data_IF_990167190164
#
_entry.id   IF_990167190164
#
_cell.length_a   1.000
_cell.length_b   1.000
_cell.length_c   1.000
_cell.angle_alpha   90.00
_cell.angle_beta   90.00
_cell.angle_gamma   90.00
#
_symmetry.space_group_name_H-M   'P 1'
#
loop_
_entity.id
_entity.type
_entity.pdbx_description
1 polymer ?
#
# COMPACT_ATOMS: atom_id res chain seq x y z
N UNK A 1 62.16 35.77 11.04
CA UNK A 1 60.80 36.06 12.36
C UNK A 1 60.15 34.54 12.05
N UNK A 2 60.52 34.13 13.31
CA UNK A 2 59.40 32.79 13.99
C UNK A 2 58.36 32.91 13.94
N UNK A 3 57.44 32.45 13.32
CA UNK A 3 55.71 32.33 13.94
C UNK A 3 56.09 30.95 14.52
N UNK A 4 55.06 30.74 15.96
CA UNK A 4 55.23 29.69 16.73
C UNK A 4 53.89 29.06 16.08
N UNK A 5 53.50 28.03 16.06
CA UNK A 5 52.18 27.29 15.84
C UNK A 5 51.76 27.25 17.00
N UNK A 6 50.04 27.83 17.35
CA UNK A 6 49.94 27.24 18.23
C UNK A 6 48.47 26.22 18.01
N UNK A 7 48.72 24.92 18.78
CA UNK A 7 47.66 23.54 18.59
C UNK A 7 46.70 23.89 19.55
N UNK A 8 45.12 23.92 19.23
CA UNK A 8 43.89 24.17 19.54
C UNK A 8 44.03 22.88 20.41
N UNK A 9 43.20 23.24 21.89
CA UNK A 9 42.78 22.07 23.19
C UNK A 9 41.94 21.47 22.71
N UNK A 10 41.60 19.95 22.75
CA UNK A 10 40.36 18.88 23.43
C UNK A 10 39.09 20.03 24.10
N UNK A 11 38.38 19.76 23.85
CA UNK A 11 37.78 20.30 24.49
C UNK A 11 37.21 19.28 26.02
N UNK A 12 36.52 19.48 27.11
CA UNK A 12 36.75 19.17 28.04
C UNK A 12 35.05 18.07 28.28
N UNK A 13 35.32 16.98 29.05
CA UNK A 13 34.14 15.98 29.26
C UNK A 13 32.84 17.15 29.77
N UNK A 14 31.66 16.76 29.25
CA UNK A 14 30.54 17.75 30.06
C UNK A 14 29.99 16.95 30.71
N UNK A 15 28.87 17.22 32.03
CA UNK A 15 28.67 16.73 33.32
C UNK A 15 27.80 15.45 32.89
N UNK A 16 28.17 14.40 33.94
CA UNK A 16 27.30 13.32 34.19
C UNK A 16 26.19 13.15 34.62
N UNK A 17 24.88 13.05 33.97
CA UNK A 17 23.36 12.83 34.48
C UNK A 17 23.22 11.32 35.26
N UNK A 18 22.55 11.82 36.28
CA UNK A 18 22.48 10.69 37.23
C UNK A 18 21.73 9.84 36.96
N UNK A 19 22.33 8.53 36.64
CA UNK A 19 21.38 7.67 36.93
C UNK A 19 19.62 7.11 37.68
N UNK A 20 18.66 7.49 37.27
CA UNK A 20 17.97 7.59 37.61
C UNK A 20 17.02 6.56 37.22
N UNK A 21 16.78 5.88 38.12
CA UNK A 21 15.18 4.62 38.06
C UNK A 21 14.42 4.02 36.85
N UNK A 22 14.86 2.78 36.34
CA UNK A 22 14.07 2.06 35.45
C UNK A 22 12.74 1.40 36.04
N UNK A 23 11.83 2.01 35.59
CA UNK A 23 10.56 1.80 35.79
C UNK A 23 10.17 0.07 35.45
N UNK A 24 9.68 -0.83 36.36
CA UNK A 24 9.43 -1.90 36.87
C UNK A 24 8.89 -2.43 35.23
N UNK A 25 8.72 -3.49 35.03
CA UNK A 25 7.92 -4.23 33.71
C UNK A 25 6.39 -4.47 34.32
N UNK A 26 5.56 -4.28 33.92
CA UNK A 26 4.28 -4.79 34.17
C UNK A 26 3.70 -5.88 34.17
N UNK A 27 3.29 -6.69 35.14
CA UNK A 27 3.14 -8.27 35.16
C UNK A 27 1.47 -8.32 34.42
N UNK A 28 1.46 -9.40 33.08
CA UNK A 28 0.54 -9.46 32.68
C UNK A 28 -0.69 -9.66 33.46
N UNK A 29 -1.95 -9.13 32.55
CA UNK A 29 -3.22 -9.23 33.25
C UNK A 29 -4.11 -10.52 32.62
N UNK A 30 -4.77 -11.21 33.29
CA UNK A 30 -5.48 -12.60 32.79
C UNK A 30 -6.20 -12.08 31.59
N UNK A 31 -6.36 -12.95 30.42
CA UNK A 31 -6.50 -13.42 29.09
C UNK A 31 -8.28 -13.58 29.51
N UNK A 32 -8.63 -13.40 28.94
CA UNK A 32 -10.59 -13.26 28.92
C UNK A 32 -10.67 -14.23 27.55
N UNK A 33 -11.61 -14.96 27.72
CA UNK A 33 -11.45 -16.02 26.60
C UNK A 33 -12.76 -15.47 25.68
N UNK A 34 -11.96 -15.94 24.24
CA UNK A 34 -12.82 -15.41 23.42
C UNK A 34 -14.54 -16.57 23.35
N UNK A 35 -15.49 -15.19 22.58
CA UNK A 35 -16.45 -16.43 22.53
C UNK A 35 -16.79 -17.45 21.69
N UNK A 36 -17.01 -18.61 21.86
CA UNK A 36 -17.13 -19.79 21.51
C UNK A 36 -18.23 -19.43 19.65
N UNK A 37 -17.05 -20.16 19.00
CA UNK A 37 -18.02 -20.26 17.69
C UNK A 37 -19.10 -21.16 17.45
N UNK A 38 -20.27 -20.90 17.02
CA UNK A 38 -21.50 -22.19 16.79
C UNK A 38 -21.22 -23.23 15.95
N UNK A 39 -21.27 -24.54 16.83
CA UNK A 39 -21.66 -25.87 15.98
C UNK A 39 -22.28 -25.77 14.69
N UNK A 40 -21.42 -26.07 13.55
CA UNK A 40 -21.49 -25.97 12.61
C UNK A 40 -22.39 -27.78 12.19
N UNK A 41 -23.60 -27.81 11.64
CA UNK A 41 -24.31 -28.98 11.55
C UNK A 41 -24.02 -30.14 11.00
N UNK A 42 -24.03 -31.76 11.17
CA UNK A 42 -23.89 -33.02 10.96
C UNK A 42 -24.02 -33.68 9.87
N UNK A 43 -24.92 -32.60 8.42
CA UNK A 43 -25.53 -33.27 7.87
C UNK A 43 -25.46 -33.38 6.68
N UNK A 44 -23.94 -32.93 6.00
CA UNK A 44 -23.20 -33.15 4.45
C UNK A 44 -22.41 -33.86 4.20
N UNK A 45 -21.81 -35.06 4.79
CA UNK A 45 -21.01 -36.10 5.09
C UNK A 45 -20.95 -37.41 5.14
N UNK A 46 -22.12 -37.71 3.99
CA UNK A 46 -22.39 -38.75 3.14
C UNK A 46 -21.92 -39.09 1.85
N UNK A 47 -21.21 -39.45 1.48
CA UNK A 47 -20.95 -39.71 -0.20
C UNK A 47 -19.50 -39.73 -0.45
N UNK A 48 -18.79 -40.54 -0.52
CA UNK A 48 -17.47 -41.03 -1.30
C UNK A 48 -16.60 -41.88 -0.69
N UNK A 49 -17.56 -43.44 -0.75
CA UNK A 49 -16.31 -44.42 -0.42
C UNK A 49 -15.99 -44.97 -1.79
N UNK A 50 -14.78 -44.71 -2.10
CA UNK A 50 -13.75 -45.05 -3.33
C UNK A 50 -12.95 -46.12 -2.67
N UNK A 51 -12.81 -47.28 -2.64
CA UNK A 51 -12.43 -48.21 -2.10
C UNK A 51 -10.81 -48.03 -2.67
N UNK A 52 -10.21 -47.11 -1.77
CA UNK A 52 -8.35 -47.46 -1.99
C UNK A 52 -8.09 -47.82 -0.44
N UNK A 53 -7.20 -49.20 -0.60
CA UNK A 53 -6.65 -49.52 0.81
C UNK A 53 -5.90 -48.39 1.47
N UNK A 54 -6.37 -47.97 2.35
CA UNK A 54 -5.57 -46.90 3.62
C UNK A 54 -4.75 -47.46 4.46
N UNK A 55 -3.47 -47.68 3.64
CA UNK A 55 -2.51 -47.66 5.10
C UNK A 55 -2.51 -46.78 5.98
N UNK A 56 -2.72 -47.43 7.50
CA UNK A 56 -3.16 -46.67 8.54
C UNK A 56 -1.96 -45.44 8.69
N UNK A 57 -2.54 -44.79 9.29
CA UNK A 57 -2.15 -43.32 9.82
C UNK A 57 -1.02 -44.13 11.05
N UNK A 58 0.11 -43.20 11.45
CA UNK A 58 0.82 -43.44 12.30
C UNK A 58 -0.23 -43.16 14.08
N UNK A 59 -0.17 -44.62 14.60
CA UNK A 59 -1.09 -44.27 15.88
C UNK A 59 -0.58 -42.67 17.04
N UNK A 60 -1.86 -42.46 17.04
CA UNK A 60 -1.88 -41.46 18.33
C UNK A 60 -0.62 -41.92 19.65
N UNK A 61 -0.20 -40.66 19.41
CA UNK A 61 1.10 -41.15 20.87
C UNK A 61 -0.29 -41.12 22.51
N UNK A 62 0.69 -42.92 22.82
CA UNK A 62 -0.38 -43.26 23.93
C UNK A 62 -0.91 -44.93 23.86
N UNK A 63 -0.88 -45.08 22.31
CA UNK A 63 -1.71 -45.66 22.32
C UNK A 63 -0.70 -47.36 22.04
N UNK A 64 -1.07 -48.46 22.87
CA UNK A 64 -0.26 -49.64 22.60
C UNK A 64 -0.50 -50.32 21.77
N UNK A 65 0.37 -51.11 20.35
CA UNK A 65 0.20 -51.50 19.59
C UNK A 65 -0.39 -52.84 20.05
N UNK A 66 -1.24 -53.41 19.19
CA UNK A 66 -1.71 -54.53 19.40
C UNK A 66 -1.13 -55.86 18.81
N UNK A 67 -0.12 -56.62 18.76
CA UNK A 67 0.21 -57.61 18.62
C UNK A 67 0.53 -58.55 18.94
N UNK A 68 0.63 -60.21 18.49
CA UNK A 68 0.82 -61.31 19.17
C UNK A 68 2.07 -61.35 19.51
N UNK A 69 2.26 -62.25 20.86
CA UNK A 69 4.04 -61.95 21.72
C UNK A 69 4.75 -62.43 20.03
N UNK A 70 4.63 -63.34 19.70
CA UNK A 70 5.89 -64.08 18.29
C UNK A 70 5.81 -62.43 17.58
N UNK A 71 5.11 -61.76 16.56
CA UNK A 71 5.27 -60.47 16.44
C UNK A 71 5.91 -59.73 17.32
N UNK A 72 5.75 -59.73 18.44
CA UNK A 72 6.79 -58.93 19.25
C UNK A 72 8.51 -59.44 19.31
N UNK A 73 8.07 -60.27 19.67
CA UNK A 73 9.20 -61.05 19.61
C UNK A 73 9.99 -60.69 18.21
N UNK A 74 9.61 -61.08 17.32
CA UNK A 74 9.87 -60.53 15.88
C UNK A 74 10.77 -59.18 15.34
N UNK A 75 9.81 -58.33 16.34
CA UNK A 75 9.68 -56.51 15.83
C UNK A 75 10.89 -56.48 16.51
N UNK A 76 11.50 -57.15 18.11
CA UNK A 76 12.23 -56.63 18.58
C UNK A 76 14.04 -57.20 18.29
N UNK A 77 13.78 -58.00 17.46
CA UNK A 77 14.83 -58.71 16.92
C UNK A 77 15.21 -58.15 15.58
N UNK A 78 14.66 -57.85 15.21
CA UNK A 78 14.31 -56.85 13.82
C UNK A 78 14.49 -55.45 14.03
N UNK A 79 14.78 -54.65 15.55
CA UNK A 79 14.90 -53.31 15.64
C UNK A 79 13.33 -52.63 15.11
N UNK A 80 12.64 -53.05 15.02
CA UNK A 80 11.46 -52.44 14.98
C UNK A 80 10.40 -52.05 15.83
N UNK A 81 9.86 -50.71 15.89
CA UNK A 81 8.97 -49.70 16.89
C UNK A 81 7.73 -50.48 16.03
N UNK A 82 7.47 -51.32 16.83
CA UNK A 82 5.21 -51.58 16.41
C UNK A 82 4.65 -50.64 16.51
N UNK A 83 4.83 -49.34 17.07
CA UNK A 83 4.32 -48.09 16.72
C UNK A 83 4.11 -47.90 15.30
N UNK A 84 5.17 -47.95 14.48
CA UNK A 84 5.11 -47.62 13.33
C UNK A 84 4.51 -48.74 12.22
N UNK A 85 4.16 -49.74 12.75
CA UNK A 85 3.64 -50.94 11.77
C UNK A 85 2.05 -50.28 11.51
N UNK A 86 1.43 -50.53 10.81
CA UNK A 86 0.11 -50.18 10.32
C UNK A 86 -0.47 -52.02 10.34
N UNK A 87 -1.20 -52.27 11.74
CA UNK A 87 -2.39 -53.45 11.63
C UNK A 87 -3.01 -53.85 10.87
N UNK A 88 -2.66 -54.99 9.96
CA UNK A 88 -4.40 -55.21 8.93
C UNK A 88 -5.35 -56.86 9.85
N UNK A 89 -4.98 -57.29 10.48
CA UNK A 89 -5.68 -58.49 11.45
C UNK A 89 -6.44 -57.48 12.33
N UNK A 90 -7.70 -58.30 12.56
CA UNK A 90 -8.70 -58.05 13.45
C UNK A 90 -8.95 -57.08 14.22
N UNK A 91 -9.34 -56.26 14.79
CA UNK A 91 -9.22 -54.86 15.49
C UNK A 91 -7.71 -54.08 15.35
N UNK A 92 -7.18 -54.03 14.22
CA UNK A 92 -6.24 -53.18 14.08
C UNK A 92 -4.72 -53.81 14.08
N UNK A 93 -4.64 -55.62 14.70
CA UNK A 93 -3.99 -56.55 15.65
C UNK A 93 -2.59 -55.88 14.13
N UNK A 94 -1.55 -56.14 14.55
CA UNK A 94 -0.12 -56.65 13.47
C UNK A 94 -0.01 -57.89 13.39
N UNK A 95 0.43 -58.45 12.39
CA UNK A 95 0.51 -59.45 11.67
C UNK A 95 2.18 -59.66 11.21
N UNK A 96 2.08 -61.10 11.35
CA UNK A 96 4.02 -61.09 10.72
C UNK A 96 4.17 -60.78 9.58
N UNK A 97 2.78 -60.33 8.54
CA UNK A 97 2.99 -59.63 7.32
C UNK A 97 2.93 -58.64 7.24
N UNK A 98 2.50 -58.07 8.03
CA UNK A 98 2.09 -56.26 8.35
C UNK A 98 3.90 -55.97 8.74
N UNK A 99 4.47 -57.01 9.64
CA UNK A 99 5.68 -56.66 10.32
C UNK A 99 6.97 -56.88 9.16
N UNK A 100 6.75 -58.22 7.88
CA UNK A 100 7.58 -58.26 6.78
C UNK A 100 7.43 -57.06 5.59
N UNK A 101 5.74 -56.86 5.46
CA UNK A 101 5.66 -56.13 4.86
C UNK A 101 6.57 -54.49 5.07
N UNK A 102 6.94 -54.08 6.25
CA UNK A 102 7.39 -52.43 6.58
C UNK A 102 8.95 -52.52 7.04
N UNK A 103 9.18 -54.50 6.85
CA UNK A 103 10.76 -54.42 6.57
C UNK A 103 11.54 -54.10 5.67
N UNK A 104 10.46 -54.83 4.74
CA UNK A 104 10.50 -55.08 2.86
C UNK A 104 10.88 -53.51 2.45
N UNK A 105 10.38 -52.63 3.12
CA UNK A 105 9.52 -51.42 2.72
C UNK A 105 10.83 -50.00 3.38
N UNK A 106 11.27 -50.52 4.41
CA UNK A 106 11.91 -49.91 5.08
C UNK A 106 11.25 -48.58 5.94
N UNK A 107 11.66 -48.14 7.02
CA UNK A 107 10.72 -47.17 7.77
C UNK A 107 10.29 -45.87 6.35
N UNK A 108 9.17 -45.71 6.02
CA UNK A 108 8.10 -44.62 5.31
C UNK A 108 8.49 -43.26 5.96
N UNK A 109 9.21 -42.66 5.49
CA UNK A 109 9.50 -41.33 5.61
C UNK A 109 7.96 -40.68 5.73
N UNK A 110 7.36 -40.40 6.53
CA UNK A 110 6.44 -39.19 6.60
C UNK A 110 6.14 -38.31 5.14
N UNK A 111 5.15 -38.05 4.83
CA UNK A 111 4.84 -37.18 3.81
C UNK A 111 5.98 -35.89 4.47
N UNK A 112 6.49 -35.50 4.07
CA UNK A 112 7.32 -34.47 4.56
C UNK A 112 6.08 -33.04 3.79
N UNK A 113 5.14 -32.28 5.04
CA UNK A 113 4.84 -31.29 4.56
C UNK A 113 5.21 -29.78 4.64
N UNK A 114 6.80 -30.24 3.66
CA UNK A 114 7.02 -29.34 3.48
C UNK A 114 6.72 -28.64 2.13
N UNK A 115 6.97 -27.07 2.44
CA UNK A 115 6.80 -26.71 1.02
C UNK A 115 7.66 -26.86 -0.11
N UNK A 116 6.55 -27.40 -1.51
CA UNK A 116 7.00 -27.38 -2.78
C UNK A 116 7.66 -26.36 -3.55
N UNK A 117 8.95 -26.28 -3.83
CA UNK A 117 9.25 -25.41 -4.65
C UNK A 117 8.61 -24.94 -6.08
N UNK A 118 7.84 -23.83 -6.23
CA UNK A 118 7.49 -23.52 -7.77
C UNK A 118 8.48 -22.97 -8.74
N UNK A 119 8.93 -23.46 -9.46
CA UNK A 119 9.64 -23.49 -10.58
C UNK A 119 9.33 -22.93 -11.95
N UNK A 120 7.74 -23.07 -11.80
CA UNK A 120 7.64 -22.73 -13.49
C UNK A 120 7.87 -21.25 -13.50
N UNK A 121 8.05 -21.27 -14.82
CA UNK A 121 7.89 -19.71 -15.55
C UNK A 121 6.80 -19.57 -16.11
N UNK A 122 6.51 -18.47 -16.01
CA UNK A 122 5.37 -18.22 -17.11
C UNK A 122 5.47 -16.58 -17.53
N UNK A 123 6.30 -16.59 -19.09
CA UNK A 123 6.16 -15.94 -20.09
C UNK A 123 4.99 -14.79 -19.87
N UNK A 124 4.88 -13.61 -19.81
CA UNK A 124 3.38 -12.76 -20.42
C UNK A 124 4.59 -12.10 -21.08
N UNK A 125 3.62 -11.89 -22.21
CA UNK A 125 4.05 -10.63 -23.11
C UNK A 125 3.26 -9.74 -22.87
N UNK A 126 3.67 -8.34 -23.25
CA UNK A 126 2.98 -6.84 -22.79
C UNK A 126 2.63 -6.34 -24.15
N UNK A 127 1.20 -6.67 -24.13
CA UNK A 127 0.88 -6.05 -25.52
C UNK A 127 -0.08 -4.61 -25.13
N UNK A 128 -0.82 -3.89 -26.47
CA UNK A 128 -2.26 -2.83 -26.02
C UNK A 128 -1.47 -1.99 -25.47
N UNK A 129 -2.50 -1.24 -24.43
CA UNK A 129 -2.46 -0.29 -23.56
C UNK A 129 -1.21 -0.28 -22.75
N UNK A 130 -1.19 -1.66 -21.71
CA UNK A 130 0.48 -1.92 -21.01
C UNK A 130 1.41 -1.32 -21.71
N UNK A 131 1.52 -2.18 -22.92
CA UNK A 131 2.99 -1.65 -23.43
C UNK A 131 3.67 -0.13 -23.78
N UNK A 132 2.03 0.54 -24.26
CA UNK A 132 2.26 2.32 -24.14
C UNK A 132 2.36 2.92 -23.16
N UNK A 133 2.04 1.88 -21.75
CA UNK A 133 1.92 2.92 -20.07
C UNK A 133 3.55 2.75 -20.25
N UNK A 134 4.12 0.87 -20.44
CA UNK A 134 5.72 0.80 -20.52
C UNK A 134 6.63 1.59 -20.74
N UNK A 135 6.38 2.10 -22.29
CA UNK A 135 6.85 3.34 -23.33
C UNK A 135 7.05 4.85 -22.63
N UNK A 136 5.67 4.77 -22.12
CA UNK A 136 5.77 6.62 -21.53
C UNK A 136 6.03 6.71 -20.63
N UNK A 137 6.09 5.66 -19.45
CA UNK A 137 7.11 5.52 -18.00
C UNK A 137 8.40 5.29 -18.71
N UNK A 138 9.26 4.85 -19.56
CA UNK A 138 10.32 4.74 -19.62
C UNK A 138 11.05 5.91 -20.37
N UNK A 139 10.35 6.71 -20.94
CA UNK A 139 10.77 8.19 -21.37
C UNK A 139 10.42 8.72 -20.28
N UNK A 140 9.08 9.26 -19.37
CA UNK A 140 9.41 10.01 -18.39
C UNK A 140 10.59 9.76 -17.45
N UNK A 141 10.78 8.18 -17.14
CA UNK A 141 12.12 8.15 -16.09
C UNK A 141 13.01 8.64 -17.04
N UNK A 142 13.37 8.58 -18.27
CA UNK A 142 14.84 8.47 -19.15
C UNK A 142 14.58 10.16 -19.15
N UNK A 143 14.06 10.77 -19.39
CA UNK A 143 14.15 12.42 -19.75
C UNK A 143 14.09 12.83 -18.45
N UNK A 144 13.23 12.77 -17.70
CA UNK A 144 12.96 14.04 -16.33
C UNK A 144 13.78 13.44 -15.50
N UNK A 145 15.23 14.53 -14.85
CA UNK A 145 15.10 14.51 -13.94
C UNK A 145 13.94 14.84 -12.67
N UNK A 146 13.50 13.36 -12.01
CA UNK A 146 12.53 14.02 -11.28
C UNK A 146 13.33 14.22 -9.59
N UNK A 147 12.97 15.31 -9.38
CA UNK A 147 12.86 15.82 -7.64
C UNK A 147 11.86 15.11 -7.05
N UNK A 148 11.80 14.66 -5.79
CA UNK A 148 10.14 14.29 -4.84
C UNK A 148 10.44 15.32 -3.43
N UNK A 149 9.44 16.08 -3.84
CA UNK A 149 9.65 16.64 -2.20
C UNK A 149 7.95 16.31 -1.29
N UNK A 150 8.28 15.97 -0.01
CA UNK A 150 7.22 15.32 0.85
C UNK A 150 6.92 16.34 2.01
N UNK A 151 5.77 16.53 1.71
CA UNK A 151 5.14 17.29 3.03
C UNK A 151 4.47 16.68 4.06
N UNK A 152 4.15 17.02 5.29
CA UNK A 152 3.07 16.23 6.07
C UNK A 152 2.07 17.31 6.05
N UNK A 153 0.84 17.19 6.59
CA UNK A 153 -0.03 18.10 6.11
C UNK A 153 -1.15 17.53 7.49
N UNK A 154 -1.47 18.58 8.16
CA UNK A 154 -3.37 18.21 8.85
C UNK A 154 -4.41 18.45 7.96
N UNK A 155 -4.63 17.60 7.79
CA UNK A 155 -6.13 17.55 7.09
C UNK A 155 -7.60 17.37 8.04
N UNK A 156 -7.18 17.78 9.26
CA UNK A 156 -8.72 17.60 10.17
C UNK A 156 -9.62 18.51 10.14
N UNK A 157 -9.25 19.67 9.34
CA UNK A 157 -10.25 20.79 9.48
C UNK A 157 -10.86 20.77 8.46
N UNK A 158 -10.01 20.35 7.16
CA UNK A 158 -11.02 20.30 5.75
C UNK A 158 -12.06 19.09 5.65
N UNK A 159 -11.45 17.94 6.39
CA UNK A 159 -12.20 16.36 6.93
C UNK A 159 -13.37 17.29 7.23
N UNK A 160 -13.25 17.58 8.59
CA UNK A 160 -14.29 18.37 9.09
C UNK A 160 -15.50 19.06 8.18
N UNK A 161 -14.96 20.33 7.72
CA UNK A 161 -15.82 20.24 6.57
C UNK A 161 -16.32 20.31 5.64
N UNK A 162 -15.41 19.25 5.12
CA UNK A 162 -16.33 17.84 3.81
C UNK A 162 -17.28 17.28 4.74
N UNK A 163 -17.03 16.89 5.99
CA UNK A 163 -18.19 15.87 6.50
C UNK A 163 -19.43 16.93 6.65
N UNK A 164 -19.15 18.31 6.91
CA UNK A 164 -20.57 19.36 7.44
C UNK A 164 -21.13 19.22 5.51
N UNK A 165 -20.39 19.37 5.01
CA UNK A 165 -20.75 20.03 3.31
C UNK A 165 -21.31 18.84 3.28
N UNK A 166 -20.84 17.53 2.81
CA UNK A 166 -21.88 16.23 2.73
C UNK A 166 -22.83 15.89 3.36
N UNK A 167 -23.06 16.21 4.66
CA UNK A 167 -24.66 16.25 5.64
C UNK A 167 -25.30 17.05 4.89
N UNK A 168 -25.33 18.33 4.90
CA UNK A 168 -26.02 19.33 4.28
C UNK A 168 -26.16 19.95 2.77
N UNK A 169 -25.76 18.76 1.99
CA UNK A 169 -25.56 18.62 0.25
C UNK A 169 -27.11 18.45 -0.23
N UNK A 170 -27.39 18.77 -1.51
CA UNK A 170 -28.93 18.90 -1.82
C UNK A 170 -28.42 16.97 -2.53
N UNK A 171 -29.49 17.00 -2.59
CA UNK A 171 -29.60 15.69 -3.53
C UNK A 171 -29.18 15.45 -4.85
N UNK A 172 -29.02 16.13 -5.58
CA UNK A 172 -28.42 16.42 -7.30
C UNK A 172 -26.89 16.64 -6.78
N UNK A 173 -26.43 17.22 -6.09
CA UNK A 173 -24.83 17.57 -5.31
C UNK A 173 -23.99 16.16 -5.52
N UNK A 174 -23.16 15.81 -5.66
CA UNK A 174 -22.13 14.73 -5.57
C UNK A 174 -21.47 14.44 -4.45
N UNK A 175 -21.07 13.61 -3.68
CA UNK A 175 -20.68 13.11 -2.59
C UNK A 175 -19.19 14.13 -2.85
N UNK A 176 -18.48 14.86 -1.97
CA UNK A 176 -17.08 15.28 -1.82
C UNK A 176 -16.11 14.18 -1.23
N UNK A 177 -15.01 14.07 -1.92
CA UNK A 177 -13.97 13.32 -1.16
C UNK A 177 -13.10 14.71 -0.75
N UNK A 178 -11.73 14.59 -0.22
CA UNK A 178 -10.70 15.51 -0.82
C UNK A 178 -10.03 15.90 -2.08
N UNK A 179 -10.35 15.08 -3.07
CA UNK A 179 -9.90 15.12 -4.53
C UNK A 179 -10.65 17.11 -4.79
N UNK A 180 -11.78 17.27 -4.80
CA UNK A 180 -12.44 18.61 -5.25
C UNK A 180 -11.28 19.68 -4.04
N UNK A 181 -11.11 19.09 -3.18
CA UNK A 181 -11.17 20.45 -2.15
C UNK A 181 -8.81 20.71 -2.69
N UNK A 182 -8.36 19.75 -3.24
CA UNK A 182 -6.97 19.39 -3.51
C UNK A 182 -6.82 20.08 -5.12
N UNK A 183 -7.96 19.86 -5.48
CA UNK A 183 -8.04 20.59 -7.10
C UNK A 183 -8.36 22.04 -6.99
N UNK A 184 -8.66 22.46 -6.21
CA UNK A 184 -9.06 23.29 -5.69
C UNK A 184 -7.91 24.49 -5.27
N UNK A 185 -6.64 23.70 -4.05
CA UNK A 185 -5.74 24.07 -3.89
C UNK A 185 -4.63 24.37 -4.62
N UNK A 186 -4.77 23.54 -6.31
CA UNK A 186 -3.39 23.08 -7.06
C UNK A 186 -4.41 25.11 -7.97
N UNK A 187 -5.26 24.99 -8.03
CA UNK A 187 -5.88 26.07 -9.12
C UNK A 187 -5.11 26.82 -8.48
N UNK A 188 -5.20 27.28 -7.49
CA UNK A 188 -4.65 28.92 -6.30
C UNK A 188 -3.20 28.52 -6.61
N UNK A 189 -2.80 27.86 -5.84
CA UNK A 189 -1.09 27.51 -5.75
C UNK A 189 -0.51 27.68 -7.57
N UNK A 190 -0.67 26.94 -8.54
CA UNK A 190 -0.40 27.52 -9.73
C UNK A 190 -0.84 28.66 -10.59
N UNK A 191 -1.73 29.78 -10.01
CA UNK A 191 -1.83 31.05 -9.83
C UNK A 191 -0.71 31.83 -9.41
N UNK A 192 -0.13 31.63 -8.54
CA UNK A 192 1.34 32.20 -7.59
C UNK A 192 2.30 31.79 -8.36
N UNK A 193 2.28 30.43 -8.76
CA UNK A 193 3.14 29.76 -9.88
C UNK A 193 3.07 29.16 -10.95
N UNK A 194 3.03 29.87 -12.59
CA UNK A 194 2.49 29.45 -13.34
C UNK A 194 3.54 28.31 -14.38
N UNK A 195 4.81 28.48 -13.96
CA UNK A 195 5.88 27.41 -14.08
C UNK A 195 5.76 26.10 -13.89
N UNK A 196 4.13 25.59 -12.93
CA UNK A 196 4.17 24.34 -12.41
C UNK A 196 2.98 23.78 -12.78
N UNK A 197 2.33 24.66 -14.06
CA UNK A 197 1.46 24.35 -14.57
C UNK A 197 1.86 24.47 -16.42
N UNK A 198 2.50 23.70 -16.64
CA UNK A 198 2.88 24.00 -17.82
C UNK A 198 3.63 22.56 -18.22
N UNK A 199 4.19 22.35 -19.72
CA UNK A 199 4.30 21.31 -20.72
C UNK A 199 6.16 21.62 -20.83
N UNK A 200 7.12 20.29 -20.65
CA UNK A 200 8.16 21.02 -21.40
C UNK A 200 8.50 20.07 -22.74
N UNK A 201 8.52 20.98 -23.66
CA UNK A 201 9.42 20.07 -24.90
C UNK A 201 10.57 20.03 -24.99
N UNK A 202 11.12 18.53 -24.45
CA UNK A 202 12.31 18.15 -25.03
C UNK A 202 12.83 18.26 -26.00
N UNK A 203 12.49 18.30 -26.95
CA UNK A 203 12.97 18.64 -28.50
C UNK A 203 13.13 20.18 -28.48
N UNK A 204 12.43 20.70 -27.92
CA UNK A 204 13.07 22.37 -28.68
C UNK A 204 13.39 23.20 -26.98
N UNK A 205 13.18 22.29 -25.86
CA UNK A 205 14.19 22.93 -25.40
C UNK A 205 13.29 24.08 -24.81
N UNK A 206 11.70 23.82 -24.96
CA UNK A 206 10.89 25.10 -24.45
C UNK A 206 10.22 24.60 -23.33
N UNK A 207 9.38 25.74 -22.13
CA UNK A 207 8.64 25.29 -21.13
C UNK A 207 7.24 26.16 -21.83
N UNK A 208 6.45 25.52 -22.66
CA UNK A 208 4.69 25.86 -22.67
C UNK A 208 3.96 26.24 -21.44
N UNK A 209 3.98 27.34 -20.72
CA UNK A 209 2.99 27.68 -19.45
C UNK A 209 1.59 27.81 -19.91
N UNK A 210 0.67 26.90 -19.24
CA UNK A 210 -0.96 26.94 -19.42
C UNK A 210 -1.59 27.97 -19.02
N UNK A 211 -2.37 29.05 -18.87
CA UNK A 211 -3.03 29.84 -18.85
C UNK A 211 -4.39 28.98 -17.89
N UNK A 212 -5.16 28.24 -18.67
CA UNK A 212 -6.04 26.99 -18.39
C UNK A 212 -5.51 26.47 -17.39
N UNK A 213 -6.04 25.65 -16.28
CA UNK A 213 -5.54 24.35 -15.58
C UNK A 213 -6.23 23.33 -15.90
N UNK A 214 -5.35 22.50 -16.25
CA UNK A 214 -5.75 20.68 -17.27
C UNK A 214 -5.85 20.08 -16.00
N UNK A 215 -6.31 19.29 -15.15
CA UNK A 215 -6.09 18.69 -13.62
C UNK A 215 -5.94 16.83 -14.73
N UNK A 216 -4.84 16.45 -14.32
CA UNK A 216 -5.39 14.95 -15.24
C UNK A 216 -5.72 14.44 -13.69
N UNK A 217 -6.31 13.19 -13.54
CA UNK A 217 -6.53 12.63 -12.34
C UNK A 217 -6.31 10.73 -12.84
N UNK A 218 -5.18 10.45 -11.83
CA UNK A 218 -4.61 8.87 -12.10
C UNK A 218 -5.95 8.00 -11.69
N UNK A 219 -6.57 7.04 -12.32
CA UNK A 219 -7.23 6.04 -12.89
C UNK A 219 -6.80 5.09 -12.73
N UNK A 220 -7.54 3.76 -12.21
CA UNK A 220 -6.95 2.49 -11.81
C UNK A 220 -8.16 1.85 -12.88
N UNK A 221 -7.97 1.48 -13.86
CA UNK A 221 -8.73 0.30 -14.61
C UNK A 221 -8.64 -0.84 -14.84
N UNK A 222 -9.45 -1.91 -15.11
CA UNK A 222 -9.08 -2.82 -15.73
C UNK A 222 -8.01 -3.26 -16.59
N UNK A 223 -7.81 -2.15 -17.46
CA UNK A 223 -7.11 -2.26 -18.88
C UNK A 223 -5.37 -1.83 -18.45
N UNK A 224 -5.51 -1.05 -17.02
CA UNK A 224 -3.83 -0.31 -16.72
C UNK A 224 -4.64 0.80 -16.03
N UNK A 225 -3.36 1.74 -15.71
CA UNK A 225 -3.49 3.29 -14.95
C UNK A 225 -3.80 4.38 -16.31
N UNK A 226 -5.22 4.84 -16.42
CA UNK A 226 -5.51 5.74 -17.27
C UNK A 226 -5.50 7.34 -16.32
N UNK A 227 -5.36 8.16 -17.42
CA UNK A 227 -5.46 9.48 -16.80
C UNK A 227 -5.92 10.39 -17.39
N UNK A 228 -7.50 10.28 -16.74
CA UNK A 228 -8.72 10.94 -17.40
C UNK A 228 -8.85 12.82 -17.23
N UNK A 229 -8.91 13.72 -18.41
CA UNK A 229 -8.57 14.62 -17.23
C UNK A 229 -9.68 15.92 -17.17
N UNK A 230 -9.99 16.93 -16.06
CA UNK A 230 -10.37 17.96 -15.55
C UNK A 230 -9.99 18.58 -16.28
N UNK A 231 -10.58 19.30 -17.28
CA UNK A 231 -10.36 20.70 -18.00
C UNK A 231 -11.17 21.64 -17.37
N UNK A 232 -10.27 23.10 -17.58
CA UNK A 232 -10.14 24.45 -17.08
C UNK A 232 -10.87 24.47 -15.69
N UNK A 233 -10.21 23.18 -14.30
CA UNK A 233 -10.36 23.34 -13.11
C UNK A 233 -10.56 25.02 -12.75
N UNK A 234 -10.18 25.96 -13.03
CA UNK A 234 -10.01 26.97 -12.94
C UNK A 234 -11.22 28.09 -13.25
N UNK A 235 -12.12 27.40 -13.32
CA UNK A 235 -14.15 28.07 -13.76
C UNK A 235 -14.52 26.95 -13.00
N UNK A 236 -14.09 26.04 -12.08
CA UNK A 236 -15.06 24.90 -11.63
C UNK A 236 -14.91 25.26 -9.92
N UNK A 237 -15.98 25.54 -9.20
CA UNK A 237 -16.27 25.24 -8.04
C UNK A 237 -16.46 24.08 -7.48
N UNK A 238 -16.10 23.56 -6.36
CA UNK A 238 -15.77 22.83 -5.65
C UNK A 238 -16.90 21.48 -6.19
N UNK A 239 -17.99 21.64 -6.24
CA UNK A 239 -19.23 20.93 -6.43
C UNK A 239 -18.99 20.30 -7.83
N UNK A 240 -19.15 21.36 -8.88
CA UNK A 240 -18.31 20.88 -10.33
C UNK A 240 -17.11 20.44 -10.33
N UNK A 241 -16.35 20.63 -9.52
CA UNK A 241 -14.90 19.67 -9.56
C UNK A 241 -15.15 18.22 -9.35
N UNK A 242 -16.31 18.43 -7.97
CA UNK A 242 -16.70 17.05 -7.83
C UNK A 242 -17.42 15.84 -8.89
N UNK A 243 -18.38 17.22 -9.38
CA UNK A 243 -18.66 15.96 -10.03
C UNK A 243 -17.96 15.37 -11.79
N UNK A 244 -17.24 16.38 -12.17
CA UNK A 244 -16.19 16.62 -13.01
C UNK A 244 -15.49 15.63 -13.48
N UNK A 245 -14.73 15.67 -12.40
CA UNK A 245 -13.76 14.50 -11.73
C UNK A 245 -13.99 12.85 -11.43
N UNK A 246 -15.88 12.90 -10.70
CA UNK A 246 -16.39 11.53 -10.55
C UNK A 246 -16.64 11.12 -12.23
N UNK A 247 -17.26 11.94 -13.25
CA UNK A 247 -17.59 12.10 -14.26
C UNK A 247 -16.52 11.60 -15.12
N UNK A 248 -15.24 11.65 -15.46
CA UNK A 248 -14.11 11.32 -15.85
C UNK A 248 -13.65 10.13 -15.73
N UNK A 249 -13.51 9.95 -14.42
CA UNK A 249 -12.61 8.56 -13.53
C UNK A 249 -13.85 7.39 -14.00
N UNK A 250 -15.11 7.88 -13.60
CA UNK A 250 -15.83 6.61 -13.95
C UNK A 250 -15.97 6.19 -15.84
N UNK A 251 -16.23 7.62 -16.52
CA UNK A 251 -15.90 7.04 -18.06
C UNK A 251 -14.49 6.82 -18.58
N UNK A 252 -13.95 6.48 -17.49
CA UNK A 252 -12.08 5.92 -17.85
C UNK A 252 -12.21 4.46 -17.20
N UNK A 253 -12.79 3.93 -16.24
CA UNK A 253 -13.18 3.08 -15.38
C UNK A 253 -14.20 2.01 -16.66
N UNK A 254 -15.16 2.57 -17.11
CA UNK A 254 -16.00 2.01 -18.20
C UNK A 254 -15.47 1.71 -19.07
N UNK A 255 -14.17 2.14 -19.62
CA UNK A 255 -14.06 2.18 -21.08
C UNK A 255 -14.03 3.09 -21.94
N UNK A 256 -15.61 4.02 -21.54
CA UNK A 256 -16.36 4.81 -22.24
C UNK A 256 -15.50 6.25 -22.81
N UNK A 257 -14.46 6.56 -21.66
CA UNK A 257 -13.56 7.75 -22.01
C UNK A 257 -13.22 8.29 -23.34
N UNK A 258 -13.35 9.37 -23.85
CA UNK A 258 -13.18 9.64 -25.11
C UNK A 258 -11.76 9.75 -25.33
N UNK A 259 -10.56 9.87 -26.28
CA UNK A 259 -9.21 10.00 -26.16
C UNK A 259 -9.18 11.30 -26.29
N UNK A 260 -9.75 12.44 -26.45
CA UNK A 260 -9.66 13.99 -25.69
C UNK A 260 -9.77 14.21 -24.07
N UNK A 261 -10.73 13.24 -23.39
CA UNK A 261 -10.93 13.45 -21.94
C UNK A 261 -9.57 12.63 -21.21
N UNK A 262 -8.49 11.63 -22.17
CA UNK A 262 -7.43 11.11 -21.75
C UNK A 262 -6.34 11.86 -21.89
N UNK A 263 -6.20 13.02 -22.69
CA UNK A 263 -4.97 13.83 -22.89
C UNK A 263 -4.88 15.15 -22.47
N UNK A 264 -4.22 16.20 -22.70
CA UNK A 264 -3.99 17.41 -22.19
C UNK A 264 -4.12 17.84 -21.35
N UNK A 265 -3.61 17.10 -20.06
CA UNK A 265 -3.74 17.55 -18.67
C UNK A 265 -2.02 18.35 -18.62
N UNK A 266 -2.02 19.36 -17.70
CA UNK A 266 -1.02 20.23 -17.74
C UNK A 266 -0.55 20.20 -15.99
N UNK A 267 -1.16 19.30 -15.34
CA UNK A 267 -0.48 18.63 -13.98
C UNK A 267 -1.60 17.59 -13.70
N UNK A 268 -0.93 16.56 -12.74
CA UNK A 268 -1.90 15.45 -12.68
C UNK A 268 -1.61 15.19 -10.98
N UNK A 269 -2.52 14.86 -10.65
CA UNK A 269 -2.88 14.23 -8.90
C UNK A 269 -3.19 12.57 -9.12
N UNK A 270 -2.16 12.06 -8.38
CA UNK A 270 -2.39 10.50 -8.25
C UNK A 270 -2.37 10.14 -6.72
N UNK A 271 -3.56 9.33 -6.65
CA UNK A 271 -4.46 9.21 -5.36
C UNK A 271 -5.11 7.40 -5.33
N UNK A 272 -4.02 6.99 -4.26
CA UNK A 272 -4.73 5.63 -4.11
C UNK A 272 -6.05 5.16 -3.37
N UNK A 273 -6.12 6.80 -2.68
CA UNK A 273 -7.09 6.21 -1.42
C UNK A 273 -6.62 5.80 -0.23
N UNK A 274 -7.48 4.84 0.09
CA UNK A 274 -7.77 4.48 1.62
C UNK A 274 -6.28 3.03 1.26
N UNK A 275 -5.95 2.94 0.20
CA UNK A 275 -5.14 2.22 -0.12
C UNK A 275 -3.26 2.61 -0.43
N UNK A 276 -3.51 4.13 -0.38
CA UNK A 276 -2.25 5.08 -1.06
C UNK A 276 -0.98 4.52 0.89
N UNK A 277 0.22 4.60 0.28
CA UNK A 277 1.24 4.41 1.13
C UNK A 277 1.15 5.61 2.06
N UNK A 278 2.35 5.79 3.18
CA UNK A 278 2.89 6.65 4.04
C UNK A 278 3.21 8.27 2.70
N UNK A 279 4.51 7.65 2.13
CA UNK A 279 4.90 8.21 1.03
C UNK A 279 5.13 7.14 -0.02
N UNK A 280 4.78 8.13 -1.17
CA UNK A 280 5.53 7.45 -2.77
C UNK A 280 6.06 8.74 -2.92
N UNK A 281 6.54 7.93 -4.31
CA UNK A 281 7.17 8.90 -5.57
C UNK A 281 6.66 8.92 -6.88
N UNK A 282 6.09 9.45 -7.14
CA UNK A 282 5.31 9.13 -8.55
C UNK A 282 6.30 9.60 -9.56
N UNK A 283 6.10 9.47 -10.52
CA UNK A 283 6.64 9.40 -12.00
C UNK A 283 5.52 10.34 -12.75
N UNK A 284 6.51 11.93 -13.03
CA UNK A 284 5.72 12.41 -13.87
C UNK A 284 4.85 12.38 -14.69
N UNK A 285 3.94 12.52 -15.69
CA UNK A 285 2.92 12.18 -16.71
C UNK A 285 3.46 12.91 -17.88
N UNK A 286 4.69 12.36 -18.63
CA UNK A 286 5.45 13.01 -19.59
C UNK A 286 4.47 13.58 -20.54
N UNK A 287 4.38 15.11 -21.29
CA UNK A 287 5.21 15.96 -20.66
C UNK A 287 5.07 17.07 -19.94
N UNK A 288 4.35 16.78 -18.92
CA UNK A 288 3.93 17.87 -17.65
C UNK A 288 5.31 17.90 -16.78
N UNK A 289 5.37 19.26 -15.68
CA UNK A 289 6.33 19.25 -15.27
C UNK A 289 5.96 18.89 -13.72
N UNK A 290 4.81 18.77 -13.17
CA UNK A 290 4.78 18.51 -11.84
C UNK A 290 3.61 17.03 -11.88
N UNK A 291 3.54 16.19 -10.41
CA UNK A 291 2.68 15.71 -10.28
C UNK A 291 2.79 15.64 -8.60
N UNK A 292 1.18 15.82 -8.51
CA UNK A 292 1.02 15.82 -6.90
C UNK A 292 0.61 13.86 -6.62
N UNK A 293 1.37 13.55 -5.79
CA UNK A 293 0.57 12.06 -5.00
C UNK A 293 -0.20 11.99 -4.02
N UNK A 294 -1.25 11.79 -3.36
CA UNK A 294 -1.88 12.13 -2.11
C UNK A 294 -1.41 10.90 -1.68
N UNK A 295 -1.03 10.67 -0.20
CA UNK A 295 -1.14 9.58 0.77
C UNK A 295 -2.40 9.07 1.60
N UNK A 296 -1.94 8.09 2.09
CA UNK A 296 -3.27 7.91 2.95
C UNK A 296 -3.46 8.46 4.04
N UNK A 297 -4.60 9.11 4.59
CA UNK A 297 -4.89 10.03 5.67
C UNK A 297 -4.24 9.15 6.86
N UNK A 298 -4.52 9.55 8.29
CA UNK A 298 -3.63 9.04 9.24
C UNK A 298 -4.35 9.60 10.68
N UNK A 299 -5.06 8.68 11.58
CA UNK A 299 -4.51 9.94 12.89
C UNK A 299 -3.61 9.38 13.74
N UNK A 300 -2.59 10.95 13.75
CA UNK A 300 -1.83 10.77 14.78
C UNK A 300 -1.98 11.64 15.72
N UNK A 301 -0.77 11.51 16.80
CA UNK A 301 -1.20 12.22 18.10
C UNK A 301 -0.20 13.46 17.81
N UNK A 302 -0.07 15.00 17.91
CA UNK A 302 0.40 15.99 17.78
C UNK A 302 0.55 16.61 18.37
N UNK A 303 1.52 17.49 18.97
CA UNK A 303 1.66 18.11 20.00
C UNK A 303 1.18 19.55 19.90
N UNK A 304 0.78 20.08 20.19
CA UNK A 304 0.08 21.77 20.61
C UNK A 304 0.53 22.35 21.15
N UNK A 305 1.33 21.86 21.77
CA UNK A 305 2.92 22.91 22.65
C UNK A 305 2.18 22.44 24.36
N UNK A 306 0.99 21.88 24.51
CA UNK A 306 0.64 21.17 26.15
C UNK A 306 0.39 19.74 26.27
N UNK A 307 0.00 19.17 25.12
CA UNK A 307 -0.75 18.26 24.62
C UNK A 307 -0.90 17.32 24.03
N UNK A 308 -0.49 16.19 23.55
CA UNK A 308 -1.09 15.35 22.15
C UNK A 308 -2.67 15.27 21.97
N UNK A 309 -2.88 16.01 20.80
CA UNK A 309 -4.12 16.05 20.00
C UNK A 309 -3.93 14.91 18.96
N UNK A 310 -5.03 14.03 18.91
CA UNK A 310 -5.17 13.45 17.84
C UNK A 310 -5.82 14.43 16.68
N UNK A 311 -4.75 14.01 15.42
CA UNK A 311 -5.13 15.04 13.88
C UNK A 311 -4.91 13.83 13.06
N UNK A 312 -6.26 14.49 11.64
CA UNK A 312 -5.84 13.42 10.55
C UNK A 312 -4.78 14.17 9.68
N UNK A 313 -3.77 13.77 10.00
CA UNK A 313 -2.31 13.75 9.16
C UNK A 313 -2.41 13.02 7.50
N UNK A 314 -2.10 13.85 6.58
CA UNK A 314 -1.58 13.22 5.26
C UNK A 314 -0.38 13.58 4.83
N UNK A 315 0.11 13.11 4.04
CA UNK A 315 1.59 13.17 3.26
C UNK A 315 1.02 13.41 1.87
N UNK A 316 1.27 14.72 0.95
CA UNK A 316 1.70 14.76 -0.22
C UNK A 316 2.84 14.85 -0.84
N UNK A 317 3.28 13.88 -1.73
CA UNK A 317 4.38 13.19 -2.49
C UNK A 317 4.36 13.82 -3.54
N UNK A 318 5.06 14.69 -4.20
CA UNK A 318 4.92 15.98 -5.12
C UNK A 318 6.42 15.03 -5.97
N UNK A 319 6.18 15.20 -7.05
CA UNK A 319 7.33 15.56 -8.25
C UNK A 319 7.22 16.07 -9.32
N UNK A 320 8.56 16.71 -9.81
CA UNK A 320 8.67 17.91 -10.19
C UNK A 320 9.93 17.49 -11.23
N UNK A 321 9.58 17.68 -12.55
CA UNK A 321 11.18 18.12 -13.20
C UNK A 321 12.03 19.23 -13.07
N UNK A 322 12.91 18.56 -12.79
CA UNK A 322 14.38 19.83 -11.91
C UNK A 322 15.06 20.06 -13.00
N UNK A 323 14.67 20.10 -14.16
CA UNK A 323 15.28 20.65 -15.28
C UNK A 323 14.96 22.67 -15.42
N UNK A 324 13.45 22.55 -14.89
CA UNK A 324 12.55 23.38 -14.71
C UNK A 324 11.77 24.44 -13.78
N UNK A 325 12.19 23.16 -12.70
CA UNK A 325 11.22 23.36 -11.05
C UNK A 325 12.45 23.36 -10.31
N UNK A 326 13.26 24.32 -9.26
CA UNK A 326 13.96 23.68 -8.03
C UNK A 326 13.98 23.32 -7.07
N UNK A 327 14.48 22.89 -6.01
CA UNK A 327 13.83 22.96 -4.82
C UNK A 327 13.09 23.59 -4.00
N UNK A 328 13.39 25.15 -4.20
CA UNK A 328 12.77 26.34 -3.49
C UNK A 328 11.32 26.22 -4.33
N UNK A 329 10.99 26.34 -5.24
CA UNK A 329 10.18 26.19 -6.04
C UNK A 329 8.77 25.29 -5.42
N UNK A 330 9.48 24.05 -5.80
CA UNK A 330 8.80 22.89 -5.77
C UNK A 330 8.34 22.94 -3.61
N UNK A 331 9.13 23.32 -2.94
CA UNK A 331 8.93 23.25 -1.72
C UNK A 331 7.56 25.25 -1.06
N UNK A 332 7.70 25.71 -2.12
CA UNK A 332 6.98 26.65 -1.83
C UNK A 332 5.42 26.58 -2.64
N UNK A 333 5.43 26.12 -3.69
CA UNK A 333 4.17 24.99 -4.27
C UNK A 333 3.65 24.13 -3.07
N UNK A 334 4.21 23.30 -2.82
CA UNK A 334 3.26 22.33 -2.17
C UNK A 334 3.68 22.92 -0.38
N UNK A 335 4.31 24.27 0.25
CA UNK A 335 3.93 24.89 1.19
C UNK A 335 2.52 25.62 1.12
N UNK A 336 2.17 25.86 -0.04
CA UNK A 336 1.14 26.84 -0.52
C UNK A 336 -0.64 25.89 -0.33
N UNK A 337 -0.02 24.76 -1.08
CA UNK A 337 -1.22 23.74 -0.92
C UNK A 337 -1.73 23.29 0.08
N UNK A 338 -0.52 23.13 1.37
CA UNK A 338 -0.36 22.96 2.55
C UNK A 338 -1.54 23.74 3.38
N UNK A 339 -0.85 25.18 3.52
CA UNK A 339 -1.58 26.44 3.55
C UNK A 339 -3.71 26.57 3.71
N UNK A 340 -3.11 25.96 2.34
CA UNK A 340 -4.61 25.61 1.90
C UNK A 340 -5.37 24.67 2.41
N UNK A 341 -4.81 23.51 2.37
CA UNK A 341 -5.51 22.22 3.12
C UNK A 341 -5.87 22.32 4.60
N UNK A 342 -5.34 23.17 5.22
CA UNK A 342 -4.56 23.43 6.92
C UNK A 342 -5.76 24.31 6.97
N UNK A 343 -6.37 25.52 6.01
CA UNK A 343 -7.28 26.17 6.40
C UNK A 343 -7.96 26.49 5.15
N UNK A 344 -9.22 25.57 5.12
CA UNK A 344 -9.30 25.33 4.28
C UNK A 344 -10.68 26.96 3.55
N UNK A 345 -11.25 27.70 4.39
CA UNK A 345 -11.57 29.29 4.48
C UNK A 345 -10.68 29.77 3.31
N UNK A 346 -9.11 29.67 3.12
CA UNK A 346 -8.69 30.27 2.31
C UNK A 346 -9.09 29.91 0.73
N UNK A 347 -9.50 28.53 0.50
CA UNK A 347 -9.94 28.15 -0.88
C UNK A 347 -10.80 28.70 -1.13
N UNK A 348 -11.98 29.38 -0.98
CA UNK A 348 -13.08 30.11 -1.06
C UNK A 348 -12.57 31.35 -0.72
N UNK A 349 -12.54 32.19 -0.63
CA UNK A 349 -11.64 33.34 -0.61
C UNK A 349 -11.64 33.80 -1.46
N UNK A 350 -11.92 34.81 -2.62
CA UNK A 350 -11.58 35.45 -3.82
C UNK A 350 -10.11 36.29 -3.41
N UNK A 351 -9.26 35.63 -4.22
CA UNK A 351 -8.07 36.66 -4.37
C UNK A 351 -8.49 37.99 -5.12
N UNK A 352 -8.24 38.71 -4.84
CA UNK A 352 -7.97 40.15 -6.11
C UNK A 352 -7.09 39.67 -7.06
#
# INVERSE_FOLDING_TARGET
PKTTGTTPAAPAPGPRVPEADRPERPTAAPTRPAPAVGAADPALSRQHQASGQIWGAPRREGEKPIAPPAVRLRAREAGVDLRQVAGTGPAGRITHEDLDAFVARGPSAAPSRGFQARTAINDVKLVGLRRRIAEKMAVAHTNIPHITYVEEIDVTAVEELRAVLNRDKRAEQPRLTLLPFLMRAIVRAVAEQPQLNALYDDAAGILHQHAGVHIGIAAQTAAGLMVPVVRHAETLDLWACAAEATRVADAARAGTAARETLSGSTITISSLGAMGGVVSTPIINHPEVAIVGVNKIMIRPVWNGSEFLPRKMMNLSSSFDHRVVDGWDAATFVQRIKTLLEMPALIFMEGE
#
